data_IF_152652337694
#
_entry.id   IF_152652337694
#
_cell.length_a   1.000
_cell.length_b   1.000
_cell.length_c   1.000
_cell.angle_alpha   90.00
_cell.angle_beta   90.00
_cell.angle_gamma   90.00
#
_symmetry.space_group_name_H-M   'P 1'
#
loop_
_entity.id
_entity.type
_entity.pdbx_description
1 polymer ?
#
# COMPACT_ATOMS: atom_id res chain seq x y z
N UNK A 1 11.72 -7.84 -49.27
CA UNK A 1 10.65 -7.99 -47.76
C UNK A 1 11.27 -8.63 -46.71
N UNK A 2 12.02 -8.25 -45.92
CA UNK A 2 12.18 -9.06 -44.76
C UNK A 2 10.64 -9.32 -44.21
N UNK A 3 10.47 -10.59 -44.28
CA UNK A 3 9.17 -11.30 -42.97
C UNK A 3 9.78 -11.01 -41.84
N UNK A 4 8.81 -10.62 -41.07
CA UNK A 4 9.01 -10.31 -40.03
C UNK A 4 8.75 -11.82 -39.81
N UNK A 5 9.98 -12.32 -38.28
CA UNK A 5 10.31 -13.72 -38.12
C UNK A 5 8.88 -14.46 -37.90
N UNK A 6 8.33 -15.57 -38.02
CA UNK A 6 6.93 -16.34 -38.05
C UNK A 6 6.13 -16.07 -37.02
N UNK A 7 4.81 -16.54 -36.56
CA UNK A 7 4.26 -16.74 -35.78
C UNK A 7 4.36 -17.21 -34.52
N UNK A 8 5.80 -17.88 -34.39
CA UNK A 8 6.54 -19.00 -33.63
C UNK A 8 7.05 -18.00 -32.85
N UNK A 9 7.94 -16.99 -33.20
CA UNK A 9 8.66 -15.74 -32.42
C UNK A 9 7.83 -14.58 -32.07
N UNK A 10 6.80 -14.19 -32.61
CA UNK A 10 5.57 -13.62 -31.74
C UNK A 10 4.99 -14.10 -31.02
N UNK A 11 4.20 -15.39 -30.77
CA UNK A 11 4.18 -16.56 -29.65
C UNK A 11 5.50 -16.74 -28.47
N UNK A 12 6.87 -16.56 -28.73
CA UNK A 12 7.88 -16.70 -27.46
C UNK A 12 7.68 -15.26 -27.22
N UNK A 13 7.42 -14.30 -27.77
CA UNK A 13 8.02 -12.74 -27.54
C UNK A 13 6.40 -12.55 -26.40
N UNK A 14 4.76 -12.98 -27.03
CA UNK A 14 3.96 -12.37 -26.57
C UNK A 14 4.10 -13.33 -25.23
N UNK A 15 4.22 -14.43 -25.27
CA UNK A 15 4.27 -15.61 -24.24
C UNK A 15 5.60 -15.20 -22.94
N UNK A 16 6.26 -14.56 -23.83
CA UNK A 16 7.01 -14.36 -22.85
C UNK A 16 6.76 -13.03 -21.80
N UNK A 17 6.37 -11.85 -22.78
CA UNK A 17 5.66 -11.09 -21.94
C UNK A 17 4.57 -11.06 -20.82
N UNK A 18 3.06 -12.05 -21.26
CA UNK A 18 2.26 -12.97 -20.12
C UNK A 18 2.48 -13.28 -19.25
N UNK A 19 3.80 -14.08 -19.41
CA UNK A 19 4.69 -14.99 -18.10
C UNK A 19 5.28 -13.81 -17.36
N UNK A 20 5.74 -12.56 -18.00
CA UNK A 20 6.77 -11.91 -17.11
C UNK A 20 5.22 -10.89 -16.49
N UNK A 21 4.09 -10.53 -17.17
CA UNK A 21 2.99 -10.06 -16.51
C UNK A 21 2.33 -11.00 -15.15
N UNK A 22 2.74 -11.88 -15.41
CA UNK A 22 1.77 -13.06 -14.48
C UNK A 22 3.02 -13.18 -13.31
N UNK A 23 3.89 -12.75 -12.99
CA UNK A 23 5.21 -13.27 -11.78
C UNK A 23 4.59 -11.97 -10.97
N UNK A 24 4.76 -12.81 -9.50
CA UNK A 24 4.28 -12.03 -8.16
C UNK A 24 5.69 -11.14 -8.53
N UNK A 25 5.83 -9.83 -8.50
CA UNK A 25 6.72 -8.69 -8.23
C UNK A 25 6.64 -8.14 -6.93
N UNK A 26 7.74 -8.11 -5.91
CA UNK A 26 7.70 -7.24 -4.88
C UNK A 26 8.24 -5.90 -5.01
N UNK A 27 9.31 -5.95 -6.21
CA UNK A 27 9.76 -4.11 -6.24
C UNK A 27 8.72 -3.38 -5.77
N UNK A 28 7.93 -3.10 -6.56
CA UNK A 28 7.33 -1.83 -6.53
C UNK A 28 7.52 -1.63 -4.55
N UNK A 29 7.06 -2.58 -3.59
CA UNK A 29 6.87 -2.70 -2.58
C UNK A 29 8.35 -2.54 -1.96
N UNK A 30 9.36 -3.09 -2.23
CA UNK A 30 10.76 -3.07 -1.94
C UNK A 30 11.13 -1.30 -2.10
N UNK A 31 11.00 -0.41 -3.55
CA UNK A 31 11.57 0.60 -4.04
C UNK A 31 10.60 1.41 -2.74
N UNK A 32 9.04 1.47 -2.28
CA UNK A 32 8.47 2.13 -1.59
C UNK A 32 8.55 1.85 -0.27
N UNK A 33 9.18 0.80 0.37
CA UNK A 33 9.72 1.49 2.10
C UNK A 33 11.42 1.28 1.77
N UNK A 34 12.17 1.37 0.81
CA UNK A 34 13.32 1.81 0.64
C UNK A 34 13.26 3.11 0.44
N UNK A 35 12.42 3.90 -0.60
CA UNK A 35 12.33 5.30 -0.53
C UNK A 35 11.75 5.87 0.71
N UNK A 36 10.73 5.34 1.51
CA UNK A 36 10.56 5.53 2.86
C UNK A 36 11.58 5.73 3.65
N UNK A 37 12.46 4.69 3.87
CA UNK A 37 13.66 4.54 4.63
C UNK A 37 14.37 5.57 4.45
N UNK A 38 15.07 5.83 3.53
CA UNK A 38 15.83 6.79 2.99
C UNK A 38 15.43 8.04 3.40
N UNK A 39 14.06 8.69 3.60
CA UNK A 39 13.44 10.07 3.57
C UNK A 39 13.52 10.03 5.05
N UNK A 40 13.44 9.26 5.45
CA UNK A 40 13.49 9.24 7.50
C UNK A 40 14.46 9.40 7.81
N UNK A 41 15.73 8.20 7.08
CA UNK A 41 16.60 8.71 7.77
C UNK A 41 17.58 9.96 7.47
N UNK A 42 17.24 10.71 6.07
CA UNK A 42 17.48 11.98 5.99
C UNK A 42 17.26 13.06 7.09
N UNK A 43 15.81 13.16 6.85
CA UNK A 43 15.02 13.89 8.41
C UNK A 43 15.31 13.52 9.58
N UNK A 44 15.94 12.48 9.93
CA UNK A 44 15.97 11.86 11.03
C UNK A 44 17.34 12.49 11.54
N UNK A 45 18.58 12.30 10.61
CA UNK A 45 19.66 13.23 10.58
C UNK A 45 19.53 14.49 10.73
N UNK A 46 18.94 15.19 10.20
CA UNK A 46 18.76 16.84 10.34
C UNK A 46 18.13 17.03 11.41
N UNK A 47 17.23 16.25 12.13
CA UNK A 47 16.81 16.05 13.80
C UNK A 47 18.08 16.19 14.84
N UNK A 48 19.18 15.45 14.33
CA UNK A 48 20.38 15.36 15.27
C UNK A 48 19.90 14.20 15.59
N UNK A 49 19.49 12.78 15.29
CA UNK A 49 19.80 11.57 15.35
C UNK A 49 19.14 10.69 14.62
N UNK A 50 19.97 9.93 13.71
CA UNK A 50 19.47 8.23 12.98
C UNK A 50 18.42 7.49 13.32
N UNK A 51 18.83 7.20 14.38
CA UNK A 51 18.00 5.58 15.15
C UNK A 51 17.24 6.40 16.42
N UNK A 52 16.00 7.20 16.20
CA UNK A 52 15.67 7.32 17.25
C UNK A 52 13.98 6.84 16.71
N UNK A 53 13.06 7.20 17.62
CA UNK A 53 11.58 6.69 17.75
C UNK A 53 11.33 7.90 16.79
N UNK A 54 11.41 9.02 16.69
CA UNK A 54 11.22 9.47 16.04
C UNK A 54 11.33 9.06 13.99
N UNK A 55 12.58 8.73 13.95
CA UNK A 55 12.79 8.11 12.92
C UNK A 55 11.76 6.77 12.54
N UNK A 56 11.61 6.08 12.87
CA UNK A 56 10.54 4.96 12.93
C UNK A 56 8.89 5.45 12.53
N UNK A 57 8.77 6.63 13.37
CA UNK A 57 7.45 7.23 13.14
C UNK A 57 7.55 7.49 11.63
N UNK A 58 8.61 8.04 11.32
CA UNK A 58 8.96 8.79 10.05
C UNK A 58 8.47 8.13 9.06
N UNK A 59 9.32 6.54 9.04
CA UNK A 59 9.46 5.78 8.09
C UNK A 59 8.14 5.26 8.15
N UNK A 60 7.08 4.94 8.94
CA UNK A 60 5.70 4.81 8.77
C UNK A 60 4.95 6.10 7.88
N UNK A 61 4.98 6.84 8.31
CA UNK A 61 4.01 8.04 7.86
C UNK A 61 4.35 8.40 6.62
N UNK A 62 5.85 8.02 5.97
CA UNK A 62 6.01 7.96 4.41
C UNK A 62 5.79 6.64 3.57
N UNK A 63 5.58 5.98 4.29
CA UNK A 63 5.45 4.74 3.83
C UNK A 63 4.09 4.89 3.79
N UNK A 64 3.12 5.42 4.62
CA UNK A 64 1.76 5.56 4.26
C UNK A 64 1.11 6.68 3.34
N UNK A 65 1.83 7.81 3.48
CA UNK A 65 1.86 8.64 2.10
C UNK A 65 2.02 8.32 0.74
N UNK A 66 3.37 7.53 0.64
CA UNK A 66 3.61 7.12 -1.05
C UNK A 66 2.55 6.14 -1.19
N UNK A 67 2.92 4.97 -0.24
CA UNK A 67 1.36 3.73 -0.99
C UNK A 67 0.06 4.45 -1.05
N UNK A 68 -0.47 5.68 -0.42
CA UNK A 68 -1.38 6.35 -0.45
C UNK A 68 -1.98 6.97 -2.01
N UNK A 69 -0.53 7.52 -2.22
CA UNK A 69 -0.52 8.41 -3.82
C UNK A 69 -0.31 7.59 -4.63
N UNK A 70 -0.23 6.14 -4.22
CA UNK A 70 0.12 5.33 -5.90
C UNK A 70 -1.47 4.75 -5.76
N UNK A 71 -2.26 4.42 -4.82
CA UNK A 71 -3.76 4.54 -4.82
C UNK A 71 -4.62 5.04 -5.47
N UNK A 72 -4.07 6.62 -5.29
CA UNK A 72 -4.40 7.81 -5.77
C UNK A 72 -4.32 8.31 -7.34
N UNK A 73 -3.16 7.42 -7.75
CA UNK A 73 -3.56 7.09 -9.15
C UNK A 73 -3.87 6.66 -10.19
N UNK A 74 -4.60 5.43 -9.24
CA UNK A 74 -6.01 4.80 -10.27
C UNK A 74 -6.61 4.58 -9.28
N UNK A 75 -7.64 5.46 -8.56
CA UNK A 75 -8.67 5.09 -7.51
C UNK A 75 -9.71 4.34 -8.05
N UNK A 76 -9.88 3.92 -9.10
CA UNK A 76 -11.16 3.33 -9.96
C UNK A 76 -10.58 2.12 -9.67
N UNK A 77 -9.55 1.54 -10.16
CA UNK A 77 -8.54 0.35 -9.71
C UNK A 77 -8.75 -0.33 -8.85
N UNK A 78 -7.72 0.78 -8.03
CA UNK A 78 -7.92 0.41 -6.20
C UNK A 78 -9.14 0.16 -6.02
N UNK A 79 -10.48 1.50 -5.56
CA UNK A 79 -11.73 1.02 -5.55
C UNK A 79 -12.52 -0.82 -6.06
N UNK A 80 -12.01 -1.27 -7.14
CA UNK A 80 -13.03 -2.20 -7.22
C UNK A 80 -11.95 -3.40 -6.93
N UNK A 81 -10.86 -3.44 -6.86
CA UNK A 81 -9.96 -4.62 -5.96
C UNK A 81 -9.94 -4.71 -4.53
N UNK A 82 -10.60 -3.05 -3.93
CA UNK A 82 -10.30 -3.19 -2.75
C UNK A 82 -12.01 -3.42 -1.83
N UNK A 83 -12.86 -3.24 -3.01
CA UNK A 83 -14.72 -3.89 -2.80
C UNK A 83 -14.24 -5.41 -2.19
N UNK A 84 -13.40 -6.12 -3.48
CA UNK A 84 -13.24 -7.70 -2.94
C UNK A 84 -12.81 -8.32 -1.50
N UNK A 85 -12.34 -7.38 -0.73
CA UNK A 85 -12.11 -8.06 0.41
C UNK A 85 -12.14 -6.99 1.82
N UNK A 86 -12.20 -6.12 1.43
CA UNK A 86 -12.84 -4.86 2.71
C UNK A 86 -13.75 -4.76 2.90
N UNK A 87 -14.40 -5.44 4.29
CA UNK A 87 -15.87 -5.55 4.98
C UNK A 87 -16.41 -4.16 4.81
N UNK A 88 -15.70 -3.03 5.32
CA UNK A 88 -16.31 -1.99 4.94
C UNK A 88 -16.94 -0.95 4.16
N UNK A 89 -15.72 -1.46 2.92
CA UNK A 89 -15.70 -1.19 1.23
C UNK A 89 -17.02 -1.70 0.86
N UNK A 90 -17.47 -2.75 1.35
CA UNK A 90 -18.18 -4.00 0.58
C UNK A 90 -19.60 -3.21 1.14
N UNK A 91 -19.80 -2.92 2.06
CA UNK A 91 -21.00 -2.18 2.75
C UNK A 91 -21.02 -0.81 2.54
N UNK A 92 -20.04 0.28 2.01
CA UNK A 92 -20.38 1.54 1.82
C UNK A 92 -18.98 1.73 0.82
N UNK A 93 -19.92 1.75 -0.71
CA UNK A 93 -19.06 1.36 -1.86
C UNK A 93 -17.86 3.35 -1.85
N UNK A 94 -18.78 4.06 -1.43
CA UNK A 94 -17.79 5.34 -1.20
C UNK A 94 -16.66 5.32 -0.19
N UNK A 95 -16.68 4.82 0.53
CA UNK A 95 -15.22 4.59 1.81
C UNK A 95 -14.28 3.98 0.73
N UNK A 96 -14.16 2.96 0.41
CA UNK A 96 -12.98 2.69 -0.64
C UNK A 96 -12.86 3.81 -1.69
N UNK A 97 -13.52 4.89 -2.09
CA UNK A 97 -13.06 6.17 -2.60
C UNK A 97 -11.90 6.80 -1.40
N UNK A 98 -12.57 7.11 -0.48
CA UNK A 98 -12.00 8.33 0.45
C UNK A 98 -10.92 7.44 1.03
N UNK A 99 -10.84 5.96 1.58
CA UNK A 99 -9.63 5.47 1.84
C UNK A 99 -8.55 6.01 1.51
N UNK A 100 -7.93 6.32 0.49
CA UNK A 100 -6.83 6.50 0.05
C UNK A 100 -5.94 8.21 0.72
N UNK A 101 -7.44 8.99 0.17
CA UNK A 101 -7.47 10.20 0.98
C UNK A 101 -7.41 10.54 2.36
N UNK A 102 -8.03 9.41 3.12
CA UNK A 102 -7.72 9.56 4.55
C UNK A 102 -6.50 9.06 4.97
N UNK A 103 -5.97 7.95 4.45
CA UNK A 103 -4.44 7.46 4.56
C UNK A 103 -3.11 8.20 4.11
N UNK A 104 -3.47 9.06 3.08
CA UNK A 104 -2.57 10.15 2.50
C UNK A 104 -2.60 11.23 3.42
N UNK A 105 -3.98 11.20 4.21
CA UNK A 105 -3.95 12.89 4.94
C UNK A 105 -3.42 12.51 6.37
N UNK A 106 -4.11 11.07 6.85
CA UNK A 106 -3.25 10.90 8.31
C UNK A 106 -1.34 10.83 8.39
N UNK A 107 -1.12 10.10 7.42
CA UNK A 107 0.48 10.12 6.93
C UNK A 107 1.17 11.67 6.91
N UNK A 108 0.67 12.52 5.93
CA UNK A 108 0.90 13.82 6.18
C UNK A 108 1.14 14.52 7.31
N UNK A 109 0.16 14.35 8.00
CA UNK A 109 -0.21 15.06 9.38
C UNK A 109 1.12 14.15 10.09
N UNK A 110 1.29 13.01 10.42
CA UNK A 110 1.92 12.46 11.16
C UNK A 110 3.61 12.66 11.24
N UNK A 111 3.71 13.02 9.64
CA UNK A 111 5.17 13.44 9.13
C UNK A 111 5.51 15.10 10.11
N UNK A 112 4.34 15.81 9.55
CA UNK A 112 4.38 17.52 10.05
C UNK A 112 4.05 17.36 11.59
N UNK A 113 4.06 16.41 12.16
CA UNK A 113 3.73 16.20 13.95
C UNK A 113 2.28 17.29 14.37
N UNK A 114 1.25 17.27 13.21
CA UNK A 114 0.08 18.86 13.19
C UNK A 114 -1.14 17.89 13.65
N UNK A 115 -1.86 17.97 14.08
CA UNK A 115 -3.31 18.01 14.45
C UNK A 115 -3.03 16.75 14.69
N UNK A 116 -2.45 15.57 15.00
CA UNK A 116 -2.37 14.12 14.87
C UNK A 116 -3.74 13.78 16.20
N UNK A 117 -4.58 14.77 16.56
CA UNK A 117 -6.11 14.41 17.28
C UNK A 117 -7.14 13.96 15.63
N UNK A 118 -6.46 14.54 14.59
CA UNK A 118 -7.48 13.92 13.61
C UNK A 118 -6.79 12.59 12.70
N UNK A 119 -5.56 12.82 12.28
CA UNK A 119 -4.33 11.76 12.23
C UNK A 119 -4.38 10.68 12.89
N UNK A 120 -4.76 10.46 14.11
CA UNK A 120 -4.30 9.11 15.40
C UNK A 120 -5.84 8.56 15.29
N UNK A 121 -6.88 9.05 15.06
CA UNK A 121 -8.09 8.53 15.02
C UNK A 121 -8.54 7.95 13.15
N UNK A 122 -8.44 8.82 12.30
CA UNK A 122 -7.94 8.41 10.87
C UNK A 122 -7.04 6.80 10.67
N UNK A 123 -6.08 7.18 11.38
CA UNK A 123 -5.02 6.39 10.97
C UNK A 123 -5.86 4.44 11.58
N UNK A 124 -6.10 4.83 13.19
CA UNK A 124 -6.26 3.46 13.83
C UNK A 124 -7.92 3.12 13.39
N UNK A 125 -8.86 3.80 12.50
CA UNK A 125 -10.23 3.17 12.24
C UNK A 125 -9.90 2.64 10.78
N UNK A 126 -8.71 3.14 10.08
CA UNK A 126 -8.77 2.83 8.42
C UNK A 126 -7.42 1.26 8.64
N UNK A 127 -6.72 1.48 9.65
CA UNK A 127 -5.67 0.67 9.91
C UNK A 127 -6.14 -0.72 10.70
N UNK A 128 -7.44 -0.81 11.48
CA UNK A 128 -8.00 -1.33 12.12
C UNK A 128 -8.56 -2.24 11.04
N UNK A 129 -9.49 -1.52 10.76
CA UNK A 129 -11.11 -2.34 9.70
C UNK A 129 -9.86 -3.05 8.51
N UNK A 130 -8.91 -2.25 7.82
CA UNK A 130 -7.93 -3.13 7.56
C UNK A 130 -7.17 -4.11 7.32
N UNK A 131 -6.53 -4.14 8.50
CA UNK A 131 -6.14 -5.40 9.32
C UNK A 131 -7.60 -6.41 9.46
N UNK A 132 -8.43 -5.92 9.96
CA UNK A 132 -9.28 -6.97 10.15
C UNK A 132 -10.01 -7.88 8.68
N UNK A 133 -10.37 -6.74 7.71
CA UNK A 133 -10.38 -7.12 6.45
C UNK A 133 -9.43 -7.93 5.88
N UNK A 134 -8.54 -7.80 5.96
CA UNK A 134 -7.63 -8.62 5.00
C UNK A 134 -7.21 -9.76 5.64
N UNK A 135 -7.11 -9.91 7.02
CA UNK A 135 -6.92 -11.09 8.03
C UNK A 135 -8.15 -12.44 7.71
N UNK A 136 -9.24 -11.77 7.74
CA UNK A 136 -10.35 -12.32 7.24
C UNK A 136 -10.15 -13.37 5.87
N UNK A 137 -9.98 -11.81 5.00
CA UNK A 137 -10.06 -12.77 3.49
C UNK A 137 -9.23 -13.44 3.10
N UNK A 138 -7.59 -13.37 3.91
CA UNK A 138 -6.34 -14.31 3.70
C UNK A 138 -6.36 -15.81 4.46
N UNK A 139 -6.05 -15.71 5.71
CA UNK A 139 -6.68 -16.60 6.49
C UNK A 139 -7.82 -17.60 6.65
N UNK A 140 -9.15 -16.71 6.91
CA UNK A 140 -10.32 -17.16 7.47
C UNK A 140 -11.35 -17.88 5.95
N UNK A 141 -11.01 -17.00 4.97
CA UNK A 141 -11.72 -17.38 3.60
C UNK A 141 -10.91 -17.92 2.39
N UNK A 142 -9.73 -17.62 2.93
CA UNK A 142 -8.40 -18.58 2.26
C UNK A 142 -8.40 -17.86 0.58
N UNK A 143 -8.53 -16.90 0.51
CA UNK A 143 -9.13 -16.28 -1.10
C UNK A 143 -8.14 -15.69 -1.59
N UNK A 144 -7.16 -16.40 -2.73
CA UNK A 144 -6.02 -15.68 -3.35
C UNK A 144 -6.63 -14.60 -4.50
N UNK A 145 -6.62 -13.48 -4.01
CA UNK A 145 -6.40 -12.41 -4.11
C UNK A 145 -5.21 -10.99 -4.78
N UNK A 146 -5.42 -10.41 -5.49
CA UNK A 146 -4.08 -8.96 -5.39
C UNK A 146 -4.15 -8.44 -4.62
N UNK A 147 -3.14 -8.10 -4.21
CA UNK A 147 -3.21 -6.61 -3.31
C UNK A 147 -3.37 -4.96 -4.23
N UNK A 148 -4.28 -4.26 -3.50
CA UNK A 148 -5.22 -3.11 -4.03
C UNK A 148 -3.34 -2.16 -3.27
N UNK A 149 -2.58 -2.18 -2.65
CA UNK A 149 -1.91 -1.39 -1.72
C UNK A 149 -0.98 -0.39 -2.75
N UNK A 150 -0.36 -1.13 -3.81
CA UNK A 150 0.64 -0.92 -5.02
C UNK A 150 0.30 -0.17 -5.86
N UNK A 151 -1.25 0.02 -6.51
CA UNK A 151 -2.10 0.57 -7.31
C UNK A 151 -2.49 -0.91 -8.32
N UNK A 152 -3.56 -0.15 -9.03
CA UNK A 152 -4.26 -1.30 -9.75
C UNK A 152 -3.96 -2.29 -10.75
N UNK A 153 -2.46 -1.93 -10.91
CA UNK A 153 -2.10 -2.96 -12.12
C UNK A 153 -0.79 -3.91 -11.42
N UNK A 154 -0.58 -3.69 -9.56
CA UNK A 154 0.59 -4.77 -9.42
C UNK A 154 0.01 -6.26 -9.68
N UNK A 155 0.80 -7.01 -9.53
CA UNK A 155 0.87 -8.40 -9.05
C UNK A 155 1.33 -8.74 -7.88
N UNK A 156 1.33 -8.31 -6.71
CA UNK A 156 1.85 -8.20 -5.49
C UNK A 156 0.51 -9.07 -4.64
N UNK A 157 0.60 -10.20 -4.42
CA UNK A 157 -0.29 -11.05 -3.61
C UNK A 157 -1.02 -10.40 -2.16
N UNK A 158 -2.15 -10.39 -2.22
CA UNK A 158 -2.90 -9.59 -1.01
C UNK A 158 -2.77 -10.80 0.06
N UNK A 159 -1.83 -9.97 1.48
CA UNK A 159 -1.82 -10.85 2.55
C UNK A 159 -0.62 -9.96 3.37
N UNK A 160 0.90 -10.85 3.41
CA UNK A 160 1.76 -10.20 4.16
C UNK A 160 1.81 -8.63 3.87
N UNK A 161 1.85 -8.01 2.82
CA UNK A 161 2.02 -6.33 2.62
C UNK A 161 0.62 -5.52 2.63
N UNK A 162 -0.25 -6.06 2.44
CA UNK A 162 -1.29 -5.32 2.83
C UNK A 162 -1.76 -5.56 4.97
N UNK A 163 -1.10 -6.65 4.98
CA UNK A 163 -1.39 -6.86 6.46
C UNK A 163 -0.51 -5.98 7.26
N UNK A 164 0.46 -6.20 7.25
CA UNK A 164 1.69 -5.50 7.71
C UNK A 164 1.75 -3.68 7.29
N UNK A 165 0.94 -3.73 5.91
CA UNK A 165 0.71 -2.03 5.90
C UNK A 165 -0.26 -1.68 7.22
N UNK A 166 -1.46 -2.62 7.15
CA UNK A 166 -2.48 -1.98 8.25
C UNK A 166 -2.04 -2.14 9.61
N UNK A 167 -1.38 -3.06 10.22
CA UNK A 167 -0.80 -2.93 11.57
C UNK A 167 -0.04 -2.21 11.58
N UNK A 168 0.56 -1.53 10.87
CA UNK A 168 2.07 -0.33 10.83
C UNK A 168 1.07 1.14 11.10
N UNK A 169 -0.24 1.04 11.02
CA UNK A 169 -0.47 2.40 11.19
C UNK A 169 -1.22 2.17 11.95
N UNK A 170 -2.32 1.36 12.13
CA UNK A 170 -2.49 0.31 13.74
C UNK A 170 -1.50 1.32 14.70
N UNK A 171 -0.66 0.32 14.78
CA UNK A 171 0.06 0.50 15.54
C UNK A 171 0.93 1.73 16.18
N UNK A 172 1.47 2.52 14.90
CA UNK A 172 1.49 4.14 15.13
C UNK A 172 0.98 4.50 15.72
N UNK A 173 -0.52 4.20 15.09
CA UNK A 173 -2.03 5.46 15.84
C UNK A 173 -2.10 5.01 17.54
N UNK A 174 -1.86 3.85 17.67
CA UNK A 174 -1.69 3.55 19.52
C UNK A 174 -0.62 4.08 20.40
N UNK A 175 0.25 3.75 19.22
CA UNK A 175 1.90 4.65 20.20
C UNK A 175 1.79 6.07 20.30
N UNK A 176 1.09 6.86 19.27
CA UNK A 176 1.16 8.10 19.38
C UNK A 176 0.10 8.86 20.12
N UNK A 177 -1.33 8.01 20.29
CA UNK A 177 -2.05 8.30 21.58
C UNK A 177 -1.08 8.69 22.58
#
# INVERSE_FOLDING_TARGET
>A
QKRIGGYDELRRYFGKKVKAEGATSYQPVLAVFGVSALLALAVGWMLGGLFTIRTAELFIAFSMSILALLKLQDVESFSTMFLNYDLLAQRHVRYSYLYPFGELLAGVLMVAGALLWIAIPVALVIGTVGAISVFKAVFIDRRELKCACVGGSSNVPLGFVSLTENLMMMGMGVWML
#
